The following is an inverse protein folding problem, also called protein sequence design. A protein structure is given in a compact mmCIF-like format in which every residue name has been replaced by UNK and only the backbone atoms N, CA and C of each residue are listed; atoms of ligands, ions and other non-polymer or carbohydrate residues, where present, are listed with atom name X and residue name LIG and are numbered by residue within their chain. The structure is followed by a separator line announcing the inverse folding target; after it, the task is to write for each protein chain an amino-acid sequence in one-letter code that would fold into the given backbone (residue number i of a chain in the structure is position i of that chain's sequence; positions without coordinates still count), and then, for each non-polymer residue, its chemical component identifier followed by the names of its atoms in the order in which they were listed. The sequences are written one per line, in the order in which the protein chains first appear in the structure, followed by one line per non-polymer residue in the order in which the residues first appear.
data_IF_241203186403
#
_entry.id   IF_241203186403
#
_cell.length_a   1.000
_cell.length_b   1.000
_cell.length_c   1.000
_cell.angle_alpha   90.00
_cell.angle_beta   90.00
_cell.angle_gamma   90.00
#
_symmetry.space_group_name_H-M   'P 1'
#
loop_
_entity.id
_entity.type
_entity.pdbx_description
1 polymer ?
#
# COMPACT_ATOMS: atom_id res chain seq x y z
N UNK A 1 -18.94 -11.72 2.57
CA UNK A 1 -17.87 -11.63 1.93
C UNK A 1 -17.16 -12.91 2.43
N UNK A 2 -16.94 -13.95 1.00
CA UNK A 2 -15.82 -15.03 1.75
C UNK A 2 -14.35 -14.43 1.27
N UNK A 3 -13.16 -15.75 1.45
CA UNK A 3 -12.06 -15.05 1.91
C UNK A 3 -10.89 -14.52 0.68
N UNK A 4 -11.59 -15.40 -0.50
CA UNK A 4 -11.11 -15.13 -1.54
C UNK A 4 -11.59 -13.81 -2.17
N UNK A 5 -12.71 -13.33 -1.70
CA UNK A 5 -13.11 -11.74 -2.55
C UNK A 5 -12.71 -11.14 -1.63
N UNK A 6 -12.45 -11.29 -0.50
CA UNK A 6 -11.54 -10.32 0.52
C UNK A 6 -10.02 -10.17 0.09
N UNK A 7 -9.52 -11.38 -0.44
CA UNK A 7 -8.39 -10.90 -0.81
C UNK A 7 -8.01 -10.37 -2.05
N UNK A 8 -9.02 -10.52 -3.09
CA UNK A 8 -9.12 -9.93 -4.57
C UNK A 8 -9.50 -8.41 -4.12
N UNK A 9 -10.44 -8.01 -2.87
CA UNK A 9 -10.59 -6.44 -3.02
C UNK A 9 -9.10 -6.02 -2.35
N UNK A 10 -8.80 -6.34 -1.60
CA UNK A 10 -7.47 -5.90 -1.07
C UNK A 10 -6.55 -6.10 -2.20
N UNK A 11 -6.40 -6.60 -3.04
CA UNK A 11 -5.27 -7.02 -3.80
C UNK A 11 -5.49 -5.46 -5.11
N UNK A 12 -6.79 -5.40 -5.16
CA UNK A 12 -7.26 -4.72 -6.00
C UNK A 12 -7.15 -2.94 -5.31
N UNK A 13 -6.79 -2.58 -4.50
CA UNK A 13 -6.74 -1.92 -3.74
C UNK A 13 -5.19 -1.12 -3.58
N UNK A 14 -4.39 -2.42 -3.20
CA UNK A 14 -3.04 -2.55 -3.33
C UNK A 14 -2.26 -2.29 -4.57
N UNK A 15 -2.85 -2.51 -5.54
CA UNK A 15 -2.64 -2.45 -7.32
C UNK A 15 -2.88 -0.70 -7.61
N UNK A 16 -4.08 -0.39 -7.35
CA UNK A 16 -4.37 0.49 -7.25
C UNK A 16 -3.60 1.45 -7.01
N UNK A 17 -2.87 1.47 -5.46
CA UNK A 17 -2.19 2.60 -4.82
C UNK A 17 -0.47 2.44 -5.75
N UNK A 18 -0.33 1.53 -6.17
CA UNK A 18 0.99 1.47 -6.97
C UNK A 18 0.93 1.57 -8.34
N UNK A 19 -0.37 1.90 -9.06
CA UNK A 19 -0.26 2.70 -10.34
C UNK A 19 -0.49 4.25 -9.80
N UNK A 20 -0.83 5.05 -9.40
CA UNK A 20 -0.06 6.02 -8.78
C UNK A 20 0.63 6.81 -8.17
N UNK A 21 1.88 5.62 -8.11
CA UNK A 21 3.69 5.79 -7.87
C UNK A 21 3.78 7.04 -9.08
N UNK A 22 4.95 7.66 -8.73
CA UNK A 22 5.26 8.19 -9.73
C UNK A 22 6.63 7.66 -10.88
N UNK A 23 6.51 7.82 -11.86
CA UNK A 23 7.97 7.02 -12.73
C UNK A 23 9.31 6.93 -12.45
N UNK A 24 9.39 7.81 -11.37
CA UNK A 24 10.36 9.09 -10.56
C UNK A 24 10.96 7.76 -9.18
N UNK A 25 9.75 7.17 -8.98
CA UNK A 25 9.91 6.75 -7.61
C UNK A 25 11.46 6.28 -7.17
N UNK A 26 11.98 6.78 -5.70
CA UNK A 26 13.02 6.09 -5.18
C UNK A 26 13.21 4.82 -4.51
N UNK A 27 13.60 3.76 -5.10
CA UNK A 27 13.55 2.04 -4.73
C UNK A 27 14.99 2.11 -3.13
N UNK A 28 15.01 1.72 -2.45
CA UNK A 28 15.53 1.56 -1.22
C UNK A 28 15.63 0.09 -0.50
N UNK A 29 16.76 -0.83 -0.10
CA UNK A 29 16.50 -1.66 1.42
C UNK A 29 15.75 -1.20 2.46
N UNK A 30 15.67 0.07 2.71
CA UNK A 30 14.41 0.13 3.56
C UNK A 30 13.53 1.24 3.33
N UNK A 31 13.04 1.78 2.44
CA UNK A 31 11.72 1.85 1.92
C UNK A 31 11.37 0.40 0.75
N UNK A 32 10.73 1.71 -0.13
CA UNK A 32 10.23 0.47 -1.10
C UNK A 32 11.00 -0.21 -2.58
N UNK A 33 10.49 -1.13 -2.45
CA UNK A 33 10.97 -2.15 -3.73
C UNK A 33 9.90 -2.57 -4.36
N UNK A 34 9.97 -2.01 -5.74
CA UNK A 34 8.47 -2.42 -6.72
C UNK A 34 8.76 -3.94 -7.05
N UNK A 35 10.07 -4.57 -6.81
CA UNK A 35 10.21 -6.01 -7.33
C UNK A 35 9.52 -7.28 -6.09
N UNK A 36 10.16 -6.71 -4.83
CA UNK A 36 9.54 -7.33 -3.51
C UNK A 36 7.91 -6.91 -3.30
N UNK A 37 7.43 -6.27 -3.67
CA UNK A 37 5.62 -5.86 -3.64
C UNK A 37 5.27 -6.84 -4.54
N UNK A 38 5.65 -6.70 -5.77
CA UNK A 38 4.94 -8.15 -6.76
C UNK A 38 5.26 -9.31 -6.13
N UNK A 39 6.45 -9.68 -5.87
CA UNK A 39 6.48 -10.90 -5.06
C UNK A 39 5.47 -11.17 -4.32
N UNK A 40 5.30 -10.10 -3.25
CA UNK A 40 4.49 -10.28 -1.74
C UNK A 40 2.66 -10.57 -2.98
N UNK A 41 2.65 -9.78 -3.45
CA UNK A 41 1.38 -9.92 -4.27
C UNK A 41 0.83 -11.21 -5.08
N UNK A 42 2.00 -11.84 -5.56
CA UNK A 42 2.14 -13.38 -6.21
C UNK A 42 2.18 -14.30 -5.14
N UNK A 43 2.77 -13.88 -3.96
CA UNK A 43 2.75 -15.06 -3.23
C UNK A 43 1.30 -14.68 -1.76
N UNK A 44 0.36 -13.93 -2.56
CA UNK A 44 -1.07 -13.52 -1.41
C UNK A 44 -0.24 -12.77 -0.35
N UNK A 45 0.53 -12.36 -0.13
CA UNK A 45 1.14 -12.28 1.31
C UNK A 45 0.77 -10.17 1.86
N UNK A 46 -0.73 -10.00 1.13
CA UNK A 46 -0.70 -8.94 1.10
C UNK A 46 -0.36 -8.08 2.25
N UNK A 47 -0.37 -7.69 3.40
CA UNK A 47 0.68 -7.27 4.48
C UNK A 47 1.58 -6.72 4.22
N UNK A 48 2.42 -7.74 3.84
CA UNK A 48 3.38 -7.43 3.42
C UNK A 48 4.23 -6.29 2.12
N UNK A 49 3.24 -6.60 1.04
CA UNK A 49 2.77 -6.02 0.14
C UNK A 49 2.18 -4.63 0.49
N UNK A 50 1.26 -4.16 1.35
CA UNK A 50 0.76 -3.09 1.60
C UNK A 50 2.00 -2.41 2.70
N UNK A 51 3.19 -3.03 3.50
CA UNK A 51 3.81 -1.84 4.03
C UNK A 51 4.84 -1.87 3.37
N UNK A 52 5.51 -2.71 1.61
CA UNK A 52 6.24 -2.07 0.68
C UNK A 52 5.46 -0.79 0.07
N UNK A 53 4.37 -0.74 0.46
CA UNK A 53 3.69 0.76 -0.27
C UNK A 53 3.60 1.78 0.80
N UNK A 54 4.01 1.39 1.91
CA UNK A 54 3.86 2.54 3.33
C UNK A 54 5.40 2.43 3.08
N UNK A 55 6.32 1.41 3.15
CA UNK A 55 7.81 2.01 2.77
C UNK A 55 7.86 3.43 1.87
N UNK A 56 7.02 3.59 0.89
CA UNK A 56 7.30 4.17 -0.24
C UNK A 56 7.57 5.66 0.73
N UNK A 57 6.86 6.16 1.75
CA UNK A 57 7.43 7.88 2.59
C UNK A 57 8.62 7.75 2.68
N UNK A 58 9.31 7.08 2.95
CA UNK A 58 11.12 6.88 3.01
C UNK A 58 12.04 7.68 2.73
N UNK A 59 11.72 7.33 1.21
CA UNK A 59 12.40 8.09 0.78
C UNK A 59 11.92 8.98 -0.63
N UNK A 60 9.99 8.49 -0.38
CA UNK A 60 9.33 9.73 -1.63
C UNK A 60 8.41 10.52 -0.61
N UNK A 61 8.39 11.28 0.02
CA UNK A 61 7.69 11.47 1.68
C UNK A 61 6.79 12.40 0.56
N UNK A 62 6.10 12.24 -0.36
CA UNK A 62 4.84 13.29 -0.91
C UNK A 62 3.73 12.65 -2.14
N UNK A 63 3.34 11.69 -1.63
CA UNK A 63 2.30 10.95 -1.82
C UNK A 63 0.89 11.47 -1.80
N UNK A 64 -0.06 11.35 -3.16
CA UNK A 64 -1.42 11.63 -3.32
C UNK A 64 -2.07 11.09 -2.08
N UNK A 65 -3.21 12.16 -2.36
CA UNK A 65 -4.14 11.32 -0.94
C UNK A 65 -4.82 10.13 -1.05
N UNK A 66 -5.02 10.23 -2.66
CA UNK A 66 -5.43 9.26 -3.37
C UNK A 66 -4.94 7.92 -2.88
N UNK A 67 -3.79 7.94 -3.49
CA UNK A 67 -2.78 6.80 -2.84
C UNK A 67 -3.14 6.39 -1.41
N UNK A 68 -3.03 7.24 -0.52
CA UNK A 68 -3.01 6.79 0.78
C UNK A 68 -4.77 6.05 1.04
N UNK A 69 -5.44 6.84 0.47
CA UNK A 69 -6.52 5.99 0.40
C UNK A 69 -7.34 4.90 0.30
N UNK A 70 -6.03 4.64 -1.26
CA UNK A 70 -6.24 2.82 -1.28
C UNK A 70 -5.76 2.15 -0.16
N UNK A 71 -4.69 2.50 0.55
CA UNK A 71 -4.29 1.97 1.37
C UNK A 71 -4.91 1.84 3.18
N UNK A 72 -5.91 2.96 3.36
CA UNK A 72 -6.88 2.83 4.54
C UNK A 72 -7.48 1.69 4.09
N UNK A 73 -8.00 2.00 2.52
CA UNK A 73 -9.42 0.56 2.00
C UNK A 73 -9.03 -0.96 2.54
N UNK A 74 -7.51 -0.78 1.86
CA UNK A 74 -6.90 -2.21 1.73
C UNK A 74 -6.26 -2.52 3.52
N UNK A 75 -5.91 -0.89 4.65
CA UNK A 75 -5.81 -1.48 5.80
C UNK A 75 -7.24 -2.50 6.23
N UNK A 76 -8.74 -1.66 6.56
CA UNK A 76 -9.96 -2.04 6.61
C UNK A 76 -10.59 -3.00 6.51
N UNK A 77 -10.17 -3.73 5.19
CA UNK A 77 -10.06 -5.11 5.28
C UNK A 77 -9.25 -5.97 5.79
N UNK A 78 -8.20 -5.73 5.67
CA UNK A 78 -7.22 -6.22 6.57
C UNK A 78 -7.23 -6.30 8.03
N UNK A 79 -8.07 -5.76 8.89
CA UNK A 79 -8.36 -5.86 9.98
C UNK A 79 -8.56 -4.43 10.93
N UNK A 80 -7.39 -3.16 10.35
CA UNK A 80 -7.35 -2.06 10.73
C UNK A 80 -6.05 -2.16 10.65
N UNK A 81 -4.91 -2.77 9.99
CA UNK A 81 -3.75 -2.61 9.85
C UNK A 81 -3.13 -1.59 9.85
N UNK A 82 -2.34 -0.89 10.21
CA UNK A 82 -1.60 0.55 10.21
C UNK A 82 -2.48 1.54 9.94
N UNK A 83 -3.99 1.88 9.86
CA UNK A 83 -4.88 2.81 9.76
C UNK A 83 -4.89 3.85 10.04
N UNK A 84 -4.17 3.78 11.34
CA UNK A 84 -4.01 5.34 12.42
C UNK A 84 -3.01 6.29 11.67
N UNK A 85 -2.12 5.15 11.25
CA UNK A 85 -0.99 5.67 10.91
C UNK A 85 -1.46 6.36 9.30
N UNK A 86 -1.80 5.76 8.47
CA UNK A 86 -2.82 6.21 7.01
C UNK A 86 -3.37 7.57 7.06
N UNK A 87 -4.88 7.67 8.28
CA UNK A 87 -5.75 8.65 8.36
C UNK A 87 -4.85 9.56 8.86
N UNK A 88 -3.57 9.96 10.04
CA UNK A 88 -2.90 10.59 10.16
C UNK A 88 -2.49 11.12 9.10
N UNK A 89 -1.43 10.71 8.00
CA UNK A 89 -1.03 11.40 6.75
C UNK A 89 -1.74 11.85 5.84
N UNK A 90 -2.84 11.16 5.60
CA UNK A 90 -4.16 12.17 5.06
C UNK A 90 -4.70 13.37 5.63
N UNK A 91 -4.84 13.37 7.39
CA UNK A 91 -5.20 15.16 7.60
C UNK A 91 -3.79 15.97 7.57
N UNK A 92 -2.86 15.45 7.62
CA UNK A 92 -1.56 15.96 7.26
C UNK A 92 -1.09 16.73 5.86
N UNK A 93 -1.87 15.74 5.16
CA UNK A 93 -1.73 16.34 3.40
C UNK A 93 -2.25 17.14 2.84
#
# INVERSE_FOLDING_TARGET
MNLTEKWSYIEAELISAFELLPSNIVESDNGYRKKDFFDYIKANELLLAMEELDGVIEDNPSQSKEFWQHLINASKLMGNKHLVKYESIIKAT
#
